data_IF_189777094157
#
_entry.id   IF_189777094157
#
_cell.length_a   1.000
_cell.length_b   1.000
_cell.length_c   1.000
_cell.angle_alpha   90.00
_cell.angle_beta   90.00
_cell.angle_gamma   90.00
#
_symmetry.space_group_name_H-M   'P 1'
#
loop_
_entity.id
_entity.type
_entity.pdbx_description
1 polymer ?
#
# COMPACT_ATOMS: atom_id res chain seq x y z
N UNK A 1 19.70 4.10 -24.61
CA UNK A 1 18.68 5.10 -23.63
C UNK A 1 17.56 4.00 -22.42
N UNK A 2 18.37 3.74 -21.33
CA UNK A 2 17.46 2.78 -20.22
C UNK A 2 16.94 3.62 -19.75
N UNK A 3 15.43 4.23 -19.40
CA UNK A 3 14.78 4.79 -18.66
C UNK A 3 15.35 4.85 -17.19
N UNK A 4 15.92 5.75 -16.74
CA UNK A 4 16.55 5.48 -15.41
C UNK A 4 15.15 5.93 -14.56
N UNK A 5 14.55 4.84 -14.19
CA UNK A 5 12.97 4.45 -13.11
C UNK A 5 13.74 4.72 -11.58
N UNK A 6 13.56 6.25 -11.38
CA UNK A 6 13.43 7.06 -10.33
C UNK A 6 12.34 6.84 -9.63
N UNK A 7 12.53 5.82 -8.69
CA UNK A 7 11.50 5.88 -7.44
C UNK A 7 11.28 6.72 -6.60
N UNK A 8 10.32 7.35 -6.12
CA UNK A 8 10.60 8.22 -4.62
C UNK A 8 9.44 7.17 -3.83
N UNK A 9 10.36 6.69 -2.61
CA UNK A 9 9.41 6.18 -1.28
C UNK A 9 8.60 6.87 -1.11
N UNK A 10 7.98 7.95 -1.32
CA UNK A 10 6.61 9.23 -0.76
C UNK A 10 5.51 8.87 -1.88
N UNK A 11 5.54 8.39 -3.42
CA UNK A 11 4.71 8.13 -4.06
C UNK A 11 4.10 6.83 -3.69
N UNK A 12 4.98 6.00 -3.85
CA UNK A 12 4.96 4.48 -3.38
C UNK A 12 3.64 4.50 -1.43
N UNK A 13 4.34 5.47 -1.18
CA UNK A 13 3.87 5.35 0.26
C UNK A 13 1.87 6.35 -0.01
N UNK A 14 2.23 7.21 -0.87
CA UNK A 14 0.50 8.16 -0.96
C UNK A 14 -0.36 7.06 -1.74
N UNK A 15 0.40 6.17 -2.47
CA UNK A 15 -0.22 5.18 -3.74
C UNK A 15 -0.81 4.34 -2.79
N UNK A 16 -0.47 3.93 -2.02
CA UNK A 16 -0.72 2.77 -0.60
C UNK A 16 -1.96 2.94 0.06
N UNK A 17 -1.69 4.28 0.48
CA UNK A 17 -2.99 4.95 1.22
C UNK A 17 -4.18 5.29 -0.02
N UNK A 18 -4.29 5.57 -1.08
CA UNK A 18 -5.19 5.49 -2.20
C UNK A 18 -5.58 4.38 -2.17
N UNK A 19 -5.15 3.02 -1.96
CA UNK A 19 -5.45 1.85 -2.19
C UNK A 19 -6.68 1.56 -0.84
N UNK A 20 -5.84 1.28 0.11
CA UNK A 20 -6.35 1.37 1.33
C UNK A 20 -7.81 2.34 1.54
N UNK A 21 -7.94 3.66 1.36
CA UNK A 21 -8.93 4.28 1.16
C UNK A 21 -10.26 3.72 0.32
N UNK A 22 -9.53 3.36 -0.94
CA UNK A 22 -10.31 2.69 -2.04
C UNK A 22 -10.95 1.48 -1.94
N UNK A 23 -10.13 0.79 -1.24
CA UNK A 23 -10.19 -0.67 -0.53
C UNK A 23 -11.91 -0.57 0.39
N UNK A 24 -11.80 -0.02 1.18
CA UNK A 24 -13.40 0.23 2.20
C UNK A 24 -14.71 0.91 1.37
N UNK A 25 -14.45 1.29 0.06
CA UNK A 25 -15.57 1.00 -0.66
C UNK A 25 -16.50 0.17 -1.05
N UNK A 26 -15.35 -1.25 -1.64
CA UNK A 26 -16.09 -2.23 -1.60
C UNK A 26 -16.85 -2.69 -0.60
N UNK A 27 -16.35 -2.52 1.06
CA UNK A 27 -17.53 -3.05 1.87
C UNK A 27 -18.77 -2.02 2.10
N UNK A 28 -18.65 -1.16 1.38
CA UNK A 28 -19.62 -0.35 1.55
C UNK A 28 -20.66 -0.61 0.10
N UNK A 29 -20.18 -1.00 -0.46
CA UNK A 29 -20.95 -1.22 -1.84
C UNK A 29 -21.66 -2.79 -1.46
N UNK A 30 -21.32 -3.67 -0.71
CA UNK A 30 -21.23 -4.91 -0.57
C UNK A 30 -22.62 -4.71 0.55
N UNK A 31 -22.57 -3.89 1.56
CA UNK A 31 -23.00 -3.89 2.69
C UNK A 31 -24.59 -2.99 2.00
N UNK A 32 -24.58 -2.29 0.63
CA UNK A 32 -25.74 -1.81 0.09
C UNK A 32 -26.74 -2.79 -0.47
N UNK A 33 -25.41 -3.65 -1.50
CA UNK A 33 -25.95 -4.72 -2.66
C UNK A 33 -26.65 -5.95 -1.83
N UNK A 34 -26.16 -6.81 -0.56
CA UNK A 34 -26.84 -7.55 0.44
C UNK A 34 -28.13 -6.62 1.03
N UNK A 35 -27.86 -5.44 1.32
CA UNK A 35 -29.38 -5.03 1.88
C UNK A 35 -30.50 -4.68 0.59
N UNK A 36 -29.94 -4.10 -0.35
CA UNK A 36 -30.90 -4.25 -1.35
C UNK A 36 -31.60 -4.87 -1.92
N UNK A 37 -29.98 -5.88 -2.43
CA UNK A 37 -30.11 -6.73 -3.44
C UNK A 37 -30.79 -8.01 -3.28
N UNK A 38 -30.41 -8.13 -1.61
CA UNK A 38 -31.13 -9.63 -1.17
C UNK A 38 -32.43 -9.47 -0.46
N UNK A 39 -33.32 -8.28 -0.74
CA UNK A 39 -34.06 -8.45 0.21
C UNK A 39 -35.56 -9.28 -0.36
N UNK A 40 -35.68 -10.67 -0.29
CA UNK A 40 -36.50 -11.52 -0.76
C UNK A 40 -37.51 -11.55 0.21
N UNK A 41 -38.04 -10.80 1.09
CA UNK A 41 -39.06 -10.63 1.73
C UNK A 41 -40.37 -10.24 1.06
N UNK A 42 -40.42 -10.11 -0.18
CA UNK A 42 -41.80 -9.95 -0.64
C UNK A 42 -42.04 -11.20 -1.64
N UNK A 43 -41.16 -12.20 -1.53
CA UNK A 43 -40.91 -13.12 -2.23
C UNK A 43 -42.20 -14.16 -1.96
N UNK A 44 -43.29 -14.33 -2.45
CA UNK A 44 -44.51 -15.41 -1.73
C UNK A 44 -45.07 -16.26 -3.00
N UNK A 45 -45.62 -17.23 -2.31
CA UNK A 45 -46.09 -18.35 -3.27
C UNK A 45 -44.80 -18.98 -4.23
N UNK A 46 -45.03 -19.20 -5.49
CA UNK A 46 -44.18 -19.84 -6.29
C UNK A 46 -42.82 -19.07 -6.41
N UNK A 47 -42.68 -17.45 -6.37
CA UNK A 47 -41.54 -16.96 -6.34
C UNK A 47 -40.67 -17.10 -4.80
N UNK A 48 -41.18 -17.58 -3.83
CA UNK A 48 -39.93 -18.09 -2.82
C UNK A 48 -39.08 -19.03 -2.96
N UNK A 49 -39.89 -20.23 -4.10
CA UNK A 49 -38.46 -20.86 -4.51
C UNK A 49 -37.23 -20.55 -5.09
N UNK A 50 -37.51 -19.03 -5.55
CA UNK A 50 -36.15 -18.56 -6.10
C UNK A 50 -35.58 -18.29 -5.04
N UNK A 51 -35.66 -17.74 -3.82
CA UNK A 51 -35.17 -17.41 -2.50
C UNK A 51 -33.80 -18.03 -2.61
N UNK A 52 -33.55 -19.55 -2.37
CA UNK A 52 -32.13 -20.02 -2.22
C UNK A 52 -30.97 -19.67 -3.68
N UNK A 53 -31.68 -19.10 -4.88
CA UNK A 53 -30.86 -18.94 -5.66
C UNK A 53 -30.59 -17.24 -5.70
N UNK A 54 -31.56 -16.70 -5.35
CA UNK A 54 -31.61 -15.10 -5.21
C UNK A 54 -30.03 -14.95 -3.47
N UNK A 55 -30.02 -15.84 -2.87
CA UNK A 55 -29.36 -15.69 -1.46
C UNK A 55 -27.70 -16.03 -1.85
N UNK A 56 -27.76 -17.21 -3.14
CA UNK A 56 -26.71 -17.67 -3.66
C UNK A 56 -25.81 -16.53 -4.39
N UNK A 57 -26.32 -15.34 -5.12
CA UNK A 57 -25.56 -14.66 -5.95
C UNK A 57 -25.57 -13.00 -4.94
N UNK A 58 -26.07 -13.18 -3.97
CA UNK A 58 -25.87 -12.35 -3.28
C UNK A 58 -24.69 -12.56 -2.24
N UNK A 59 -24.74 -13.74 -1.80
CA UNK A 59 -23.36 -14.41 -1.23
C UNK A 59 -22.31 -14.31 -1.75
N UNK A 60 -21.84 -15.18 -3.35
CA UNK A 60 -21.16 -15.06 -4.20
C UNK A 60 -20.64 -13.36 -4.50
N UNK A 61 -21.51 -12.49 -4.63
CA UNK A 61 -21.50 -11.11 -5.12
C UNK A 61 -20.66 -10.42 -3.43
N UNK A 62 -21.18 -10.76 -2.06
CA UNK A 62 -20.34 -10.30 -0.94
C UNK A 62 -18.88 -10.70 -1.11
N UNK A 63 -18.89 -12.59 -1.35
CA UNK A 63 -17.31 -12.96 -1.49
C UNK A 63 -16.23 -12.51 -2.17
N UNK A 64 -16.63 -11.88 -3.60
CA UNK A 64 -16.13 -11.34 -4.62
C UNK A 64 -15.35 -9.87 -3.95
N UNK A 65 -16.51 -9.38 -3.61
CA UNK A 65 -16.36 -7.82 -3.01
C UNK A 65 -15.13 -7.79 -1.50
N UNK A 66 -15.07 -9.12 -0.93
CA UNK A 66 -14.25 -9.35 0.33
C UNK A 66 -13.06 -9.88 -0.23
N UNK A 67 -12.61 -9.90 -1.37
CA UNK A 67 -11.96 -10.95 -1.99
C UNK A 67 -11.24 -9.67 -2.74
N UNK A 68 -11.70 -8.62 -3.44
CA UNK A 68 -11.07 -7.76 -4.12
C UNK A 68 -10.56 -6.62 -3.15
N UNK A 69 -11.39 -6.53 -1.83
CA UNK A 69 -11.11 -5.97 -0.65
C UNK A 69 -9.54 -6.06 -0.01
N UNK A 70 -9.68 -7.33 -0.13
CA UNK A 70 -8.40 -7.62 0.93
C UNK A 70 -7.21 -8.23 -0.31
N UNK A 71 -7.20 -8.00 -1.74
CA UNK A 71 -6.29 -7.92 -2.87
C UNK A 71 -5.76 -6.64 -2.82
N UNK A 72 -6.03 -5.53 -2.53
CA UNK A 72 -6.11 -4.11 -3.01
C UNK A 72 -5.62 -3.70 -1.00
N UNK A 73 -5.87 -4.20 0.14
CA UNK A 73 -4.68 -4.13 0.98
C UNK A 73 -3.57 -4.86 0.62
N UNK A 74 -3.39 -5.98 0.26
CA UNK A 74 -1.92 -6.54 0.17
C UNK A 74 -1.46 -5.88 -0.62
N UNK A 75 -2.26 -5.25 -1.88
CA UNK A 75 -0.94 -4.62 -2.98
C UNK A 75 -0.67 -3.10 -2.11
N UNK A 76 -1.39 -2.40 -1.23
CA UNK A 76 -1.17 -1.46 -0.76
C UNK A 76 0.01 -1.69 0.08
N UNK A 77 -0.11 -2.76 1.27
CA UNK A 77 1.30 -3.48 1.99
C UNK A 77 2.24 -3.95 1.55
N UNK A 78 2.25 -4.24 0.40
CA UNK A 78 3.55 -4.52 -1.06
C UNK A 78 4.41 -3.03 -1.14
N UNK A 79 3.52 -2.31 -1.65
CA UNK A 79 3.71 -0.83 -1.64
C UNK A 79 4.29 0.20 -0.50
N UNK A 80 3.87 0.35 0.60
CA UNK A 80 4.65 0.73 1.95
C UNK A 80 5.85 -0.36 2.15
N UNK A 81 6.06 -1.74 1.81
CA UNK A 81 6.96 -1.96 2.54
C UNK A 81 7.91 -1.87 1.22
N UNK A 82 7.91 -1.75 0.48
CA UNK A 82 8.75 -1.29 -0.95
C UNK A 82 9.34 0.04 -0.63
N UNK A 83 8.75 0.74 -0.50
CA UNK A 83 9.08 2.22 0.31
C UNK A 83 9.46 2.12 1.15
N UNK A 84 9.15 1.39 2.34
CA UNK A 84 10.12 1.37 3.36
C UNK A 84 11.72 0.79 3.68
N UNK A 85 11.74 -0.27 2.14
CA UNK A 85 13.00 -0.29 1.32
C UNK A 85 13.68 0.28 1.01
N UNK A 86 13.62 1.10 -0.11
CA UNK A 86 13.86 1.93 -0.67
C UNK A 86 14.34 3.25 0.63
N UNK A 87 13.46 3.77 1.29
CA UNK A 87 13.86 4.71 2.22
C UNK A 87 15.00 4.07 3.64
N UNK A 88 14.69 2.75 3.26
CA UNK A 88 16.44 2.35 4.07
C UNK A 88 17.72 2.48 3.92
N UNK A 89 17.56 1.85 2.11
CA UNK A 89 18.71 1.88 0.96
C UNK A 89 19.27 3.51 1.54
N UNK A 90 18.02 4.47 1.38
CA UNK A 90 18.80 5.39 1.04
C UNK A 90 19.44 6.41 2.24
N UNK A 91 19.07 5.64 3.77
CA UNK A 91 19.52 6.47 4.84
C UNK A 91 21.05 5.91 4.94
N UNK A 92 20.84 4.15 4.76
CA UNK A 92 22.57 3.58 4.50
C UNK A 92 23.34 4.10 3.90
N UNK A 93 23.42 4.71 2.73
CA UNK A 93 24.25 5.21 1.91
C UNK A 93 24.44 6.46 2.33
N UNK A 94 23.25 7.53 3.11
CA UNK A 94 23.65 8.79 3.54
C UNK A 94 24.41 8.66 4.54
N UNK A 95 24.79 7.68 5.38
CA UNK A 95 25.14 7.48 6.71
C UNK A 95 26.75 7.02 5.71
N UNK A 96 26.70 6.18 5.37
CA UNK A 96 28.34 6.01 4.51
C UNK A 96 28.98 6.99 4.19
N UNK A 97 28.15 7.61 2.99
CA UNK A 97 28.82 8.88 2.83
C UNK A 97 28.94 10.02 3.35
N UNK A 98 28.12 9.88 4.73
CA UNK A 98 28.68 11.11 5.67
C UNK A 98 29.90 10.42 6.52
N UNK A 99 30.22 9.29 7.03
CA UNK A 99 31.26 8.66 7.17
C UNK A 99 32.03 8.65 6.79
N UNK A 100 32.21 9.12 5.27
CA UNK A 100 33.45 9.11 4.38
C UNK A 100 33.83 10.68 4.25
N UNK A 101 32.88 11.30 4.55
CA UNK A 101 32.98 12.96 4.05
C UNK A 101 33.68 13.48 5.79
N UNK A 102 33.30 12.86 6.48
CA UNK A 102 33.71 13.25 8.18
C UNK A 102 35.07 12.17 8.15
N UNK A 103 35.84 11.50 7.42
CA UNK A 103 36.78 10.72 7.16
C UNK A 103 37.90 11.74 6.34
N UNK A 104 37.26 12.33 5.02
CA UNK A 104 38.18 13.37 4.73
C UNK A 104 38.51 14.59 5.62
N UNK A 105 37.24 15.08 5.98
CA UNK A 105 37.54 16.25 6.23
C UNK A 105 38.75 16.00 7.65
N UNK A 106 38.74 14.77 8.01
CA UNK A 106 39.30 14.62 9.65
C UNK A 106 41.20 14.35 8.60
N UNK A 107 41.35 14.00 7.55
CA UNK A 107 42.73 13.93 7.18
C UNK A 107 42.77 15.19 6.65
N UNK A 108 41.60 16.62 5.73
CA UNK A 108 42.25 17.55 5.18
C UNK A 108 42.49 18.85 6.35
N UNK A 109 42.39 18.39 7.62
CA UNK A 109 42.63 19.52 8.99
C UNK A 109 44.09 19.11 9.22
N UNK A 110 44.86 19.89 8.76
CA UNK A 110 46.33 20.04 8.68
C UNK A 110 46.94 20.85 9.66
N UNK A 111 48.27 19.80 10.18
CA UNK A 111 48.87 19.91 11.44
C UNK A 111 49.46 21.03 11.07
N UNK A 112 49.67 22.75 10.75
CA UNK A 112 50.31 23.32 10.08
C UNK A 112 50.59 24.05 11.78
N UNK A 113 51.78 23.64 11.53
CA UNK A 113 52.62 24.89 12.63
C UNK A 113 53.19 24.51 14.02
N UNK A 114 54.13 23.66 14.23
CA UNK A 114 54.51 23.75 15.35
C UNK A 114 55.98 23.75 14.95
N UNK A 115 56.51 24.61 14.52
CA UNK A 115 57.92 24.84 13.84
C UNK A 115 57.66 26.38 15.00
N UNK A 116 58.50 26.17 16.49
CA UNK A 116 59.23 27.22 17.10
C UNK A 116 59.96 26.28 18.15
N UNK A 117 61.37 26.15 17.78
CA UNK A 117 62.01 26.63 18.48
C UNK A 117 63.95 25.71 17.92
#
# INVERSE_FOLDING_TARGET
MGDQVTVDPGELDGCAELLRHNAQHFLTIKEHATSKGGDTSGFTGLLSLLIPVVDGVVSLYGETLDFANSMMLKEADALSEAAASYAKADRLWSDIFQQITDQIDTLSAPTVGGGAR
#
